data_IF_474305062397
#
_entry.id   IF_474305062397
#
_cell.length_a   1.000
_cell.length_b   1.000
_cell.length_c   1.000
_cell.angle_alpha   90.00
_cell.angle_beta   90.00
_cell.angle_gamma   90.00
#
_symmetry.space_group_name_H-M   'P 1'
#
loop_
_entity.id
_entity.type
_entity.pdbx_description
1 polymer ?
#
# COMPACT_ATOMS: atom_id res chain seq x y z
N UNK A 1 -2.47 -16.87 -17.88
CA UNK A 1 -3.14 -17.71 -16.70
C UNK A 1 -3.45 -16.91 -15.27
N UNK A 2 -4.37 -16.48 -14.79
CA UNK A 2 -3.90 -15.78 -13.47
C UNK A 2 -2.94 -16.55 -12.69
N UNK A 3 -2.07 -15.74 -12.36
CA UNK A 3 -1.54 -15.78 -10.83
C UNK A 3 -2.15 -15.53 -9.56
N UNK A 4 -2.71 -17.03 -9.39
CA UNK A 4 -3.17 -16.51 -7.71
C UNK A 4 -2.00 -16.32 -7.49
N UNK A 5 -1.71 -14.50 -6.56
CA UNK A 5 -1.07 -14.49 -5.31
C UNK A 5 -1.47 -15.08 -4.56
N UNK A 6 -0.73 -16.28 -3.60
CA UNK A 6 -1.37 -17.08 -2.59
C UNK A 6 -1.35 -16.03 -1.14
N UNK A 7 -0.21 -15.23 -0.95
CA UNK A 7 -0.33 -14.01 -0.07
C UNK A 7 -1.41 -12.98 -0.13
N UNK A 8 -1.56 -12.31 -1.46
CA UNK A 8 -2.13 -11.15 -1.25
C UNK A 8 -3.47 -11.02 -1.70
N UNK A 9 -4.47 -10.63 -1.23
CA UNK A 9 -5.85 -10.31 -1.67
C UNK A 9 -6.50 -9.08 -1.75
N UNK A 10 -6.75 -8.57 -3.42
CA UNK A 10 -7.19 -7.73 -3.74
C UNK A 10 -8.70 -7.80 -3.95
N UNK A 11 -10.06 -7.11 -3.10
CA UNK A 11 -11.17 -7.47 -3.22
C UNK A 11 -11.49 -6.11 -3.18
N UNK A 12 -11.90 -6.61 -5.33
CA UNK A 12 -12.49 -5.41 -5.66
C UNK A 12 -14.10 -4.57 -5.32
N UNK A 13 -14.25 -3.34 -4.44
CA UNK A 13 -15.24 -2.81 -4.17
C UNK A 13 -15.98 -1.52 -4.47
N UNK A 14 -16.70 -1.71 -5.48
CA UNK A 14 -17.27 -0.85 -6.72
C UNK A 14 -17.83 -0.05 -5.74
N UNK A 15 -17.44 0.95 -5.37
CA UNK A 15 -18.24 2.47 -4.78
C UNK A 15 -19.03 3.19 -6.03
N UNK A 16 -20.21 3.23 -6.06
CA UNK A 16 -20.87 4.46 -6.82
C UNK A 16 -20.02 5.50 -6.81
N UNK A 17 -19.07 5.96 -7.01
CA UNK A 17 -18.41 7.26 -7.39
C UNK A 17 -18.68 7.80 -8.84
N UNK A 18 -18.52 8.95 -9.24
CA UNK A 18 -18.61 9.19 -10.53
C UNK A 18 -17.24 8.77 -11.01
N UNK A 19 -17.20 8.15 -12.41
CA UNK A 19 -16.06 7.56 -13.17
C UNK A 19 -15.74 8.18 -13.63
N UNK A 20 -14.50 9.41 -13.51
CA UNK A 20 -13.86 9.79 -13.81
C UNK A 20 -12.89 8.76 -14.53
N UNK A 21 -12.49 9.33 -15.93
CA UNK A 21 -11.66 8.73 -17.04
C UNK A 21 -10.05 8.68 -16.19
N UNK A 22 -9.46 7.55 -15.97
CA UNK A 22 -8.29 7.56 -15.54
C UNK A 22 -7.11 8.75 -16.23
N UNK A 23 -7.10 9.39 -17.14
CA UNK A 23 -5.97 10.08 -18.03
C UNK A 23 -6.56 11.30 -17.33
N UNK A 24 -7.01 12.00 -16.36
CA UNK A 24 -7.60 13.11 -15.86
C UNK A 24 -7.66 12.61 -14.48
N UNK A 25 -6.95 11.88 -13.64
CA UNK A 25 -6.78 11.42 -12.50
C UNK A 25 -5.29 11.68 -11.98
N UNK A 26 -4.94 11.95 -11.21
CA UNK A 26 -3.46 12.20 -10.52
C UNK A 26 -3.61 11.02 -9.84
N UNK A 27 -2.36 11.25 -9.24
CA UNK A 27 -1.83 10.13 -8.54
C UNK A 27 -2.34 9.59 -6.90
N UNK A 28 -2.76 11.37 -6.33
CA UNK A 28 -3.24 11.05 -5.13
C UNK A 28 -5.11 10.77 -5.05
N UNK A 29 -5.69 11.22 -6.40
CA UNK A 29 -6.83 11.03 -6.56
C UNK A 29 -7.96 9.91 -6.08
N UNK A 30 -8.78 9.43 -5.63
CA UNK A 30 -9.52 8.38 -4.88
C UNK A 30 -9.49 7.19 -5.77
N UNK A 31 -8.85 6.26 -5.96
CA UNK A 31 -9.74 4.69 -6.16
C UNK A 31 -9.52 3.62 -5.31
N UNK A 32 -10.62 3.59 -4.68
CA UNK A 32 -10.32 2.50 -3.58
C UNK A 32 -9.93 1.49 -4.45
N UNK A 33 -9.36 0.32 -3.37
CA UNK A 33 -9.04 -1.20 -3.66
C UNK A 33 -8.93 -1.40 -2.18
N UNK A 34 -8.66 -3.00 -2.04
CA UNK A 34 -7.79 -3.30 -0.90
C UNK A 34 -6.55 -4.01 -0.94
N UNK A 35 -5.35 -3.87 -0.29
CA UNK A 35 -4.55 -4.27 0.13
C UNK A 35 -3.77 -4.82 1.23
N UNK A 36 -3.92 -6.05 1.30
CA UNK A 36 -3.16 -6.70 2.40
C UNK A 36 -2.01 -7.67 1.82
N UNK A 37 -0.80 -7.10 2.79
CA UNK A 37 0.52 -7.55 2.76
C UNK A 37 0.63 -8.72 4.03
N UNK A 38 0.83 -10.26 3.69
CA UNK A 38 0.69 -11.07 4.01
C UNK A 38 1.92 -12.28 4.43
N UNK A 39 2.70 -12.29 4.98
CA UNK A 39 3.73 -13.47 4.96
C UNK A 39 2.73 -14.68 5.26
N UNK A 40 3.90 -16.01 3.91
CA UNK A 40 3.19 -17.15 3.79
C UNK A 40 2.78 -18.14 5.27
N UNK A 41 2.17 -18.26 5.37
CA UNK A 41 1.40 -18.62 6.97
C UNK A 41 1.44 -17.84 8.09
N UNK A 42 1.49 -16.40 7.59
CA UNK A 42 2.29 -15.17 8.96
C UNK A 42 0.53 -14.54 9.56
N UNK A 43 0.68 -13.91 10.14
CA UNK A 43 -0.54 -12.60 10.54
C UNK A 43 -0.21 -11.57 9.21
N UNK A 44 -1.14 -11.12 8.52
CA UNK A 44 -1.17 -9.93 7.88
C UNK A 44 -0.40 -8.86 8.50
N UNK A 45 0.35 -8.18 7.54
CA UNK A 45 0.99 -6.96 8.10
C UNK A 45 -0.70 -5.78 8.36
N UNK A 46 -0.46 -5.38 9.18
CA UNK A 46 -1.22 -3.80 9.50
C UNK A 46 -1.53 -3.39 8.12
N UNK A 47 -2.88 -3.45 7.82
CA UNK A 47 -3.93 -2.94 7.10
C UNK A 47 -3.09 -1.43 6.75
N UNK A 48 -2.92 -1.29 5.04
CA UNK A 48 -2.79 -0.44 3.65
C UNK A 48 -3.87 0.59 3.75
N UNK A 49 -5.56 0.30 4.05
CA UNK A 49 -6.46 0.87 4.04
C UNK A 49 -6.55 2.40 5.16
N UNK A 50 -7.08 3.08 4.39
CA UNK A 50 -7.08 4.33 5.08
C UNK A 50 -8.51 4.06 6.21
N UNK A 51 -9.30 3.39 6.45
CA UNK A 51 -10.34 3.18 6.84
C UNK A 51 -10.87 2.07 7.50
N UNK A 52 -10.57 1.41 6.72
CA UNK A 52 -10.48 0.02 6.26
C UNK A 52 -9.77 -0.80 5.73
N UNK A 53 -9.98 -2.48 5.85
CA UNK A 53 -8.79 -3.04 4.91
C UNK A 53 -8.93 -2.46 2.82
N UNK A 54 -10.42 -2.09 2.76
CA UNK A 54 -10.72 -1.83 1.50
C UNK A 54 -10.66 -0.54 1.22
N UNK A 55 -10.23 0.30 1.53
CA UNK A 55 -10.35 1.71 1.54
C UNK A 55 -9.00 2.30 1.19
N UNK A 56 -7.81 1.51 0.54
CA UNK A 56 -6.79 1.75 -0.13
C UNK A 56 -6.98 2.67 -1.56
N UNK A 57 -6.28 3.80 -1.39
CA UNK A 57 -6.07 4.50 -2.58
C UNK A 57 -5.19 3.25 -3.80
N UNK A 58 -4.92 2.90 -4.47
CA UNK A 58 -4.54 2.91 -5.44
C UNK A 58 -3.31 2.72 -6.24
N UNK A 59 -3.44 4.32 -6.04
CA UNK A 59 -2.08 5.25 -6.68
C UNK A 59 -1.51 5.42 -5.70
N UNK A 60 -2.11 6.01 -4.83
CA UNK A 60 -0.73 6.10 -3.43
C UNK A 60 0.03 4.88 -3.47
N UNK A 61 -0.65 4.21 -2.97
CA UNK A 61 0.37 2.89 -2.91
C UNK A 61 1.31 2.99 -3.91
N UNK A 62 0.88 2.55 -5.61
CA UNK A 62 1.52 2.75 -6.14
C UNK A 62 3.03 3.05 -6.05
N UNK A 63 2.64 4.71 -5.37
CA UNK A 63 3.95 5.62 -5.49
C UNK A 63 4.74 4.92 -3.97
N UNK A 64 4.33 4.58 -2.98
CA UNK A 64 4.29 3.46 -1.77
C UNK A 64 5.39 2.96 -2.13
N UNK A 65 5.20 1.96 -2.61
CA UNK A 65 5.29 0.54 -2.95
C UNK A 65 6.52 0.75 -3.72
N UNK A 66 6.58 1.19 -4.98
CA UNK A 66 7.77 1.56 -5.47
C UNK A 66 8.84 2.57 -5.12
N UNK A 67 8.52 3.07 -4.10
CA UNK A 67 9.75 3.52 -3.05
C UNK A 67 10.15 2.56 -2.34
N UNK A 68 9.29 1.82 -1.54
CA UNK A 68 9.73 0.54 -0.79
C UNK A 68 10.57 -0.23 -1.46
N UNK A 69 10.50 -0.37 -2.89
CA UNK A 69 11.27 -1.09 -3.96
C UNK A 69 12.40 -0.48 -3.76
N UNK A 70 12.71 0.60 -4.50
CA UNK A 70 14.22 1.25 -4.49
C UNK A 70 14.33 1.37 -3.22
N UNK A 71 14.09 1.12 -1.98
CA UNK A 71 15.00 1.32 -0.78
C UNK A 71 15.45 0.14 -0.39
N UNK A 72 14.46 -0.74 -0.50
CA UNK A 72 14.64 -2.60 -0.29
C UNK A 72 16.06 -2.97 -0.36
N UNK A 73 16.70 -2.55 -1.73
CA UNK A 73 18.08 -3.02 -1.92
C UNK A 73 19.23 -2.18 -0.98
N UNK A 74 18.96 -0.81 -0.81
CA UNK A 74 19.79 -0.03 -0.32
C UNK A 74 19.48 0.13 1.35
N UNK A 75 18.82 -0.55 1.78
CA UNK A 75 18.70 -0.20 3.40
C UNK A 75 18.42 0.91 3.92
N UNK A 76 17.96 1.28 5.38
CA UNK A 76 17.82 2.32 5.72
C UNK A 76 16.75 2.15 6.59
N UNK A 77 15.92 3.22 6.55
CA UNK A 77 14.72 3.47 7.18
C UNK A 77 13.62 4.32 5.90
N UNK A 78 12.09 4.21 6.00
CA UNK A 78 11.66 4.93 5.09
C UNK A 78 9.93 4.79 5.87
N UNK A 79 9.64 6.26 6.05
CA UNK A 79 8.44 6.37 6.93
C UNK A 79 7.56 6.77 5.74
N UNK A 80 6.64 6.12 5.62
CA UNK A 80 4.87 6.76 5.26
C UNK A 80 4.73 7.45 6.01
N UNK A 81 3.89 8.62 6.11
CA UNK A 81 2.73 9.48 7.08
C UNK A 81 2.06 9.73 6.22
N UNK A 82 0.45 9.20 6.77
CA UNK A 82 -0.77 9.17 5.91
C UNK A 82 -1.36 10.45 6.34
N UNK A 83 -1.72 11.57 5.25
CA UNK A 83 -1.60 12.78 5.74
C UNK A 83 -3.35 13.00 5.95
N UNK A 84 -3.45 12.66 6.98
CA UNK A 84 -4.70 13.11 7.99
C UNK A 84 -4.92 13.32 9.02
N UNK A 85 -4.21 15.10 9.09
CA UNK A 85 -4.19 15.82 10.20
C UNK A 85 -5.37 16.05 11.34
N UNK A 86 -7.02 15.78 10.85
CA UNK A 86 -7.84 15.70 11.62
C UNK A 86 -8.05 14.10 12.47
N UNK A 87 -7.03 13.33 12.02
CA UNK A 87 -6.57 12.01 12.84
C UNK A 87 -5.18 11.76 12.83
N UNK A 88 -4.38 12.44 13.34
CA UNK A 88 -3.47 12.84 14.26
C UNK A 88 -2.30 12.16 13.17
N UNK A 89 -1.93 11.84 11.70
CA UNK A 89 -1.63 10.95 10.81
C UNK A 89 -0.89 9.96 11.35
N UNK A 90 -1.53 8.71 10.82
CA UNK A 90 -0.47 7.68 11.14
C UNK A 90 0.14 7.53 10.23
N UNK A 91 1.47 6.53 10.50
CA UNK A 91 2.46 6.00 9.85
C UNK A 91 2.58 4.51 10.33
N UNK A 92 3.66 4.56 8.75
CA UNK A 92 4.08 3.15 8.90
C UNK A 92 5.32 3.06 8.53
N UNK A 93 6.70 3.05 9.51
CA UNK A 93 8.23 2.43 9.26
C UNK A 93 8.39 1.62 8.71
N UNK A 94 9.48 1.98 7.81
CA UNK A 94 10.22 0.44 7.61
C UNK A 94 11.33 0.37 7.59
N UNK A 95 12.24 -0.57 8.24
CA UNK A 95 13.55 -0.65 8.85
C UNK A 95 13.67 -2.00 8.64
N UNK A 96 14.84 -1.55 7.20
CA UNK A 96 15.60 -2.35 6.83
C UNK A 96 17.11 -2.86 7.55
N UNK A 97 17.22 -3.72 7.52
CA UNK A 97 18.56 -5.01 7.79
C UNK A 97 19.04 -5.26 6.35
N UNK A 98 19.71 -6.39 6.78
CA UNK A 98 20.93 -7.04 6.51
C UNK A 98 20.06 -8.35 5.83
N UNK A 99 19.34 -9.03 6.50
CA UNK A 99 18.16 -10.19 6.40
C UNK A 99 17.03 -9.99 6.49
N UNK A 100 16.16 -8.71 7.41
CA UNK A 100 15.02 -9.03 8.07
C UNK A 100 14.71 -7.33 7.37
N UNK A 101 13.47 -7.10 7.22
CA UNK A 101 12.93 -5.47 7.42
C UNK A 101 11.83 -5.89 9.28
N UNK A 102 11.57 -5.07 9.68
CA UNK A 102 11.14 -4.30 10.69
C UNK A 102 9.76 -3.26 10.25
N UNK A 103 8.68 -3.78 10.66
CA UNK A 103 7.89 -2.67 10.34
C UNK A 103 7.02 -2.20 11.03
N UNK A 104 6.83 -1.00 11.71
CA UNK A 104 6.40 0.15 13.06
C UNK A 104 5.10 0.46 12.24
N UNK A 105 4.03 0.13 12.68
CA UNK A 105 2.89 0.64 12.79
C UNK A 105 2.51 2.22 13.85
N UNK A 106 2.13 3.13 13.75
CA UNK A 106 1.80 4.03 14.47
C UNK A 106 0.23 4.56 14.48
N UNK A 107 -0.14 4.85 15.64
CA UNK A 107 -1.72 5.48 14.67
C UNK A 107 -1.95 5.66 16.79
N UNK A 108 -3.11 6.70 15.99
CA UNK A 108 -4.14 6.83 17.45
C UNK A 108 -5.23 5.96 17.68
N UNK A 109 -5.45 5.33 18.85
CA UNK A 109 -6.34 4.43 19.26
C UNK A 109 -7.79 4.98 19.49
N UNK A 110 -7.91 6.23 19.51
CA UNK A 110 -9.50 6.75 19.73
C UNK A 110 -9.78 7.81 18.97
N UNK A 111 -11.35 8.09 18.91
CA UNK A 111 -11.67 8.74 17.88
C UNK A 111 -11.49 10.33 18.19
N UNK A 112 -10.79 10.17 19.49
CA UNK A 112 -10.42 12.11 19.28
C UNK A 112 -9.34 11.96 18.47
N UNK A 113 -8.79 11.48 18.60
CA UNK A 113 -7.38 11.32 17.17
C UNK A 113 -6.04 12.00 17.84
N UNK A 114 -6.16 12.61 19.60
CA UNK A 114 -4.93 13.89 19.69
C UNK A 114 -4.34 13.47 21.19
N UNK A 115 -5.10 12.41 22.05
CA UNK A 115 -4.48 11.90 23.02
C UNK A 115 -3.58 10.41 23.59
N UNK A 116 -3.78 9.02 22.70
CA UNK A 116 -3.09 7.91 22.36
C UNK A 116 -2.46 7.40 21.70
N UNK A 117 -1.55 7.93 20.98
CA UNK A 117 -0.67 6.98 20.18
C UNK A 117 -0.28 5.86 20.46
N UNK A 118 -0.40 4.58 19.69
CA UNK A 118 0.39 3.44 19.73
C UNK A 118 1.05 3.36 18.78
N UNK A 119 2.12 2.17 19.37
CA UNK A 119 2.80 1.72 18.20
C UNK A 119 3.20 -0.04 18.42
N UNK A 120 2.93 -0.86 16.94
CA UNK A 120 3.48 -2.20 17.34
C UNK A 120 4.39 -2.04 16.02
N UNK A 121 4.64 -3.47 16.44
CA UNK A 121 5.53 -3.69 15.47
C UNK A 121 6.12 -5.82 15.12
N UNK A 122 6.06 -5.40 13.67
CA UNK A 122 6.50 -6.82 13.04
C UNK A 122 7.45 -6.95 11.98
N UNK A 123 8.14 -8.06 12.15
CA UNK A 123 9.18 -8.29 11.24
C UNK A 123 8.89 -9.48 10.28
N UNK A 124 10.01 -9.23 9.18
CA UNK A 124 9.81 -10.96 8.51
C UNK A 124 11.26 -10.50 7.76
N UNK A 125 11.52 -11.43 6.86
CA UNK A 125 12.60 -11.79 5.96
C UNK A 125 12.38 -10.79 4.83
N UNK A 126 13.69 -10.18 4.39
CA UNK A 126 14.15 -9.04 3.47
C UNK A 126 13.26 -9.86 2.13
N UNK A 127 13.66 -11.15 2.11
CA UNK A 127 13.22 -11.77 0.44
C UNK A 127 11.96 -11.82 0.31
N UNK A 128 11.22 -12.32 1.60
CA UNK A 128 9.48 -12.50 1.94
C UNK A 128 8.86 -10.89 1.28
N UNK A 129 9.56 -9.82 2.42
CA UNK A 129 9.30 -8.39 2.31
C UNK A 129 9.19 -8.36 0.65
N UNK A 130 10.24 -8.22 0.10
CA UNK A 130 10.48 -7.95 -1.29
C UNK A 130 9.52 -8.52 -2.50
N UNK A 131 9.42 -9.95 -1.80
CA UNK A 131 8.16 -10.55 -2.66
C UNK A 131 6.93 -10.11 -2.52
N UNK A 132 6.78 -9.57 -0.98
CA UNK A 132 5.32 -9.01 -1.27
C UNK A 132 4.88 -7.62 -1.68
N UNK A 133 6.02 -7.19 -1.97
CA UNK A 133 5.92 -5.81 -2.12
C UNK A 133 5.45 -5.99 -3.61
N UNK A 134 6.88 -6.35 -4.48
CA UNK A 134 6.52 -6.68 -6.06
C UNK A 134 5.29 -7.34 -6.41
N UNK A 135 4.51 -8.36 -5.10
CA UNK A 135 3.41 -8.76 -5.90
C UNK A 135 2.76 -7.94 -5.62
N UNK A 136 2.52 -6.77 -4.88
CA UNK A 136 1.63 -5.70 -4.94
C UNK A 136 1.37 -4.89 -5.40
N UNK A 137 2.79 -4.29 -5.89
CA UNK A 137 2.93 -3.69 -7.35
C UNK A 137 2.05 -4.19 -8.64
N UNK A 138 2.42 -5.72 -8.77
CA UNK A 138 1.99 -6.42 -9.89
C UNK A 138 0.46 -6.35 -9.59
N UNK A 139 -0.40 -6.36 -8.31
CA UNK A 139 -2.00 -6.52 -8.46
C UNK A 139 -2.71 -5.07 -8.42
N UNK A 140 -1.85 -3.69 -8.40
CA UNK A 140 -2.16 -2.65 -8.19
C UNK A 140 -1.80 -2.30 -9.63
N UNK A 141 -0.94 -2.77 -10.47
CA UNK A 141 -0.74 -2.75 -11.85
C UNK A 141 -1.99 -3.36 -12.89
N UNK A 142 -2.34 -4.15 -12.61
CA UNK A 142 -3.06 -4.94 -13.48
C UNK A 142 -4.54 -4.58 -13.04
N UNK A 143 -5.05 -4.25 -11.52
CA UNK A 143 -6.24 -3.36 -11.10
C UNK A 143 -6.17 -2.39 -12.20
N UNK A 144 -5.31 -1.24 -12.31
CA UNK A 144 -5.69 -0.07 -12.92
C UNK A 144 -5.69 -0.59 -14.47
N UNK A 145 -4.63 -1.37 -15.51
CA UNK A 145 -4.79 -2.15 -16.59
C UNK A 145 -6.69 -2.64 -17.02
N UNK A 146 -7.04 -3.01 -15.89
CA UNK A 146 -8.36 -4.03 -16.36
C UNK A 146 -9.72 -2.81 -15.98
N UNK A 147 -8.79 -1.69 -14.94
CA UNK A 147 -10.25 -0.72 -15.06
C UNK A 147 -10.18 0.22 -16.09
N UNK A 148 -8.88 0.70 -16.49
CA UNK A 148 -9.03 1.54 -17.58
C UNK A 148 -7.60 0.75 -18.68
N UNK A 149 -8.36 -0.20 -19.74
CA UNK A 149 -7.36 -0.34 -20.58
C UNK A 149 -6.81 0.35 -22.06
N UNK A 150 -7.77 1.41 -21.62
CA UNK A 150 -7.00 2.76 -23.07
C UNK A 150 -5.96 3.58 -21.89
N UNK A 151 -5.92 3.43 -20.82
CA UNK A 151 -4.85 4.56 -20.55
C UNK A 151 -3.91 4.11 -19.11
N UNK A 152 -4.49 3.07 -18.90
CA UNK A 152 -3.66 2.90 -17.61
C UNK A 152 -2.16 2.28 -17.98
N UNK A 153 -1.84 2.00 -18.69
CA UNK A 153 -0.84 1.51 -19.43
C UNK A 153 0.31 3.23 -19.07
N UNK A 154 0.30 3.97 -19.99
CA UNK A 154 0.06 5.77 -19.80
C UNK A 154 0.45 6.29 -18.39
N UNK A 155 -0.47 5.95 -17.74
CA UNK A 155 -1.17 6.56 -16.42
C UNK A 155 0.14 6.02 -15.61
N UNK A 156 0.28 4.15 -15.72
CA UNK A 156 1.29 3.56 -14.54
C UNK A 156 2.81 4.03 -14.59
N UNK A 157 3.24 4.12 -16.28
CA UNK A 157 4.32 4.82 -16.38
C UNK A 157 4.63 5.99 -16.06
N UNK A 158 3.85 7.13 -16.24
CA UNK A 158 4.02 8.40 -15.63
C UNK A 158 3.94 8.52 -13.68
N UNK A 159 3.61 7.68 -13.15
CA UNK A 159 3.30 7.44 -11.61
C UNK A 159 4.58 6.25 -11.10
N UNK A 160 5.14 5.41 -11.72
CA UNK A 160 6.45 5.07 -11.89
C UNK A 160 7.71 5.24 -12.02
N UNK A 161 8.02 6.31 -12.58
CA UNK A 161 9.29 7.21 -12.66
C UNK A 161 9.30 8.03 -11.66
#
# INVERSE_FOLDING_TARGET
MPVELKNLKCVKQTMDFPNRPLAELELLDHVHGCIILQPEGGTPFHNFGYWDANDACLGQWLGVFTEIQRLIDKGGSFTYEFQYRDQGDPKLEFVFSDDSVRIVTTCYTDDSWTEVEESWEQSTTRLEFATLVRDALLLIERTILEASPANGAAWIQRNRS
#
